data_IF_477773021376
#
_entry.id   IF_477773021376
#
_cell.length_a   1.000
_cell.length_b   1.000
_cell.length_c   1.000
_cell.angle_alpha   90.00
_cell.angle_beta   90.00
_cell.angle_gamma   90.00
#
_symmetry.space_group_name_H-M   'P 1'
#
loop_
_entity.id
_entity.type
_entity.pdbx_description
1 polymer ?
#
# COMPACT_ATOMS: atom_id res chain seq x y z
N UNK A 1 28.67 54.64 38.33
CA UNK A 1 27.14 53.68 37.84
C UNK A 1 27.13 52.91 37.05
N UNK A 2 26.75 51.93 36.85
CA UNK A 2 26.73 51.02 35.56
C UNK A 2 26.37 50.75 34.59
N UNK A 3 26.90 50.75 33.29
CA UNK A 3 26.23 50.67 32.32
C UNK A 3 24.75 49.44 32.08
N UNK A 4 23.87 49.65 31.70
CA UNK A 4 23.03 48.77 31.13
C UNK A 4 22.83 48.40 29.43
N UNK A 5 24.00 47.56 29.06
CA UNK A 5 23.90 47.19 27.89
C UNK A 5 22.47 45.97 27.75
N UNK A 6 20.97 46.24 26.52
CA UNK A 6 20.17 46.25 26.65
C UNK A 6 20.90 44.81 25.33
N UNK A 7 20.49 43.63 26.37
CA UNK A 7 21.06 42.66 25.22
C UNK A 7 19.75 42.37 23.86
N UNK A 8 20.10 41.67 22.73
CA UNK A 8 19.20 41.43 21.63
C UNK A 8 18.59 40.79 22.00
N UNK A 9 17.08 40.53 21.78
CA UNK A 9 16.62 39.42 22.10
C UNK A 9 16.36 38.86 20.77
N UNK A 10 17.04 37.40 20.94
CA UNK A 10 17.23 36.51 19.87
C UNK A 10 15.92 35.67 19.19
N UNK A 11 15.39 36.33 18.43
CA UNK A 11 14.01 35.76 17.79
C UNK A 11 14.47 34.46 17.04
N UNK A 12 14.33 32.95 18.13
CA UNK A 12 14.80 31.65 17.62
C UNK A 12 13.63 31.70 16.07
N UNK A 13 14.61 31.55 15.17
CA UNK A 13 13.79 30.92 13.64
C UNK A 13 13.78 29.59 13.96
N UNK A 14 12.44 29.13 14.30
CA UNK A 14 12.28 27.55 14.19
C UNK A 14 12.51 27.53 12.94
N UNK A 15 13.65 26.54 12.36
CA UNK A 15 14.13 26.06 10.63
C UNK A 15 12.76 25.16 10.97
N UNK A 16 11.54 25.51 9.49
CA UNK A 16 10.98 24.36 9.34
C UNK A 16 11.64 22.84 8.80
N UNK A 17 11.73 21.96 9.35
CA UNK A 17 12.19 21.24 9.32
C UNK A 17 11.07 20.44 8.80
N UNK A 18 11.31 19.86 7.49
CA UNK A 18 10.64 18.84 6.73
C UNK A 18 10.08 18.04 7.48
N UNK A 19 8.70 18.06 8.00
CA UNK A 19 8.09 17.16 8.56
C UNK A 19 8.47 15.61 7.85
N UNK A 20 9.13 15.17 8.81
CA UNK A 20 9.36 13.38 8.55
C UNK A 20 7.97 12.84 8.33
N UNK A 21 7.95 11.90 7.40
CA UNK A 21 7.05 10.49 8.19
C UNK A 21 6.97 10.08 9.34
N UNK A 22 5.87 9.36 9.74
CA UNK A 22 5.97 8.53 11.35
C UNK A 22 6.55 7.08 10.77
N UNK A 23 7.29 6.97 11.62
CA UNK A 23 8.72 5.69 11.33
C UNK A 23 7.90 4.33 10.81
N UNK A 24 6.53 4.66 11.23
CA UNK A 24 5.78 3.07 11.48
C UNK A 24 5.16 2.85 9.67
N UNK A 25 4.89 3.87 8.86
CA UNK A 25 5.10 4.11 7.99
C UNK A 25 5.62 3.11 6.90
N UNK A 26 7.48 2.68 7.40
CA UNK A 26 8.07 2.23 6.83
C UNK A 26 7.27 0.46 6.90
N UNK A 27 7.07 0.23 8.39
CA UNK A 27 6.79 -0.87 8.99
C UNK A 27 5.40 -1.38 8.00
N UNK A 28 4.63 -0.48 7.63
CA UNK A 28 3.18 -0.99 6.70
C UNK A 28 3.70 -0.70 5.30
N UNK A 29 4.81 -0.17 4.61
CA UNK A 29 5.02 -0.78 3.58
C UNK A 29 5.80 -1.83 3.58
N UNK A 30 6.98 -1.96 4.27
CA UNK A 30 7.06 -3.48 4.07
C UNK A 30 6.30 -5.05 4.10
N UNK A 31 4.85 -4.54 4.71
CA UNK A 31 3.99 -5.45 5.14
C UNK A 31 3.07 -5.68 3.91
N UNK A 32 2.86 -4.33 3.40
CA UNK A 32 2.31 -4.34 2.17
C UNK A 32 3.14 -5.17 0.84
N UNK A 33 4.39 -4.45 1.21
CA UNK A 33 5.50 -5.24 -0.01
C UNK A 33 5.81 -6.94 0.00
N UNK A 34 5.54 -7.40 1.31
CA UNK A 34 5.86 -8.80 1.58
C UNK A 34 4.54 -9.55 1.36
N UNK A 35 3.14 -9.09 1.92
CA UNK A 35 2.09 -9.92 1.57
C UNK A 35 1.99 -9.61 0.18
N UNK A 36 2.24 -8.84 -0.67
CA UNK A 36 1.73 -8.68 -2.08
C UNK A 36 2.79 -9.22 -2.81
N UNK A 37 4.17 -9.48 -2.94
CA UNK A 37 5.26 -10.46 -3.43
C UNK A 37 4.77 -11.80 -2.88
N UNK A 38 4.25 -12.46 -1.86
CA UNK A 38 3.94 -13.66 -1.41
C UNK A 38 2.74 -13.94 -2.76
N UNK A 39 1.72 -13.13 -2.86
CA UNK A 39 0.46 -13.37 -2.93
C UNK A 39 0.55 -13.48 -4.99
N UNK A 40 1.70 -12.23 -5.13
CA UNK A 40 2.14 -12.07 -6.67
C UNK A 40 2.34 -13.54 -7.45
N UNK A 41 3.66 -13.93 -6.27
CA UNK A 41 4.19 -14.97 -6.71
C UNK A 41 3.38 -16.28 -6.76
N UNK A 42 2.74 -16.42 -5.62
CA UNK A 42 2.13 -17.79 -5.84
C UNK A 42 0.56 -17.60 -7.14
N UNK A 43 0.32 -16.32 -7.64
CA UNK A 43 -0.71 -16.22 -8.36
C UNK A 43 0.10 -16.60 -9.90
N UNK A 44 1.13 -16.24 -9.96
CA UNK A 44 1.90 -16.43 -11.27
C UNK A 44 1.92 -18.06 -10.98
N UNK A 45 2.88 -18.22 -10.16
CA UNK A 45 3.48 -19.91 -10.17
C UNK A 45 2.29 -21.10 -10.19
N UNK A 46 1.37 -20.86 -9.80
CA UNK A 46 0.22 -21.36 -9.74
C UNK A 46 -1.14 -21.12 -10.42
N UNK A 47 -1.58 -20.89 -11.24
CA UNK A 47 -2.59 -19.97 -11.67
C UNK A 47 -4.02 -21.02 -12.09
N UNK A 48 -3.69 -21.99 -12.55
CA UNK A 48 -4.83 -23.19 -12.88
C UNK A 48 -4.92 -23.72 -11.87
N UNK A 49 -4.58 -23.94 -10.66
CA UNK A 49 -4.60 -24.69 -9.06
C UNK A 49 -5.56 -23.64 -8.27
N UNK A 50 -5.26 -22.25 -8.39
CA UNK A 50 -6.04 -20.83 -7.63
C UNK A 50 -7.24 -20.78 -7.90
N UNK A 51 -7.01 -21.13 -9.74
CA UNK A 51 -8.40 -20.80 -10.42
C UNK A 51 -9.32 -21.77 -10.12
N UNK A 52 -8.71 -23.11 -9.69
CA UNK A 52 -9.95 -24.32 -9.83
C UNK A 52 -10.41 -24.33 -8.32
N UNK A 53 -9.45 -23.65 -7.33
CA UNK A 53 -9.86 -23.47 -5.98
C UNK A 53 -10.71 -22.65 -5.45
N UNK A 54 -10.59 -21.31 -6.15
CA UNK A 54 -11.10 -20.53 -5.73
C UNK A 54 -12.60 -19.87 -6.96
N UNK A 55 -12.66 -20.88 -8.04
CA UNK A 55 -13.81 -20.61 -8.63
C UNK A 55 -13.29 -19.96 -9.75
N UNK A 56 -12.61 -18.84 -10.13
CA UNK A 56 -12.00 -17.60 -10.86
C UNK A 56 -11.29 -18.16 -12.36
N UNK A 57 -11.41 -17.46 -13.02
CA UNK A 57 -10.99 -17.41 -14.52
C UNK A 57 -9.05 -17.68 -13.83
N UNK A 58 -8.47 -18.19 -14.63
CA UNK A 58 -7.19 -18.72 -14.62
C UNK A 58 -6.15 -17.32 -15.34
N UNK A 59 -6.38 -17.01 -16.11
CA UNK A 59 -6.17 -15.09 -16.94
C UNK A 59 -6.11 -14.31 -15.87
N UNK A 60 -7.39 -14.37 -14.84
CA UNK A 60 -7.57 -13.13 -14.06
C UNK A 60 -6.68 -13.40 -12.71
N UNK A 61 -6.56 -14.32 -12.45
CA UNK A 61 -5.38 -14.84 -10.78
C UNK A 61 -4.25 -14.50 -12.09
N UNK A 62 -3.72 -15.09 -13.00
CA UNK A 62 -2.62 -14.21 -13.36
C UNK A 62 -2.37 -12.73 -13.53
N UNK A 63 -3.33 -12.36 -14.75
CA UNK A 63 -2.99 -10.77 -14.36
C UNK A 63 -2.96 -10.10 -13.10
N UNK A 64 -3.85 -10.59 -12.18
CA UNK A 64 -4.34 -9.52 -10.96
C UNK A 64 -2.54 -9.97 -10.38
N UNK A 65 -1.76 -11.15 -10.28
CA UNK A 65 -0.21 -11.43 -9.77
C UNK A 65 0.42 -10.81 -10.53
N UNK A 66 0.17 -10.29 -11.75
CA UNK A 66 1.34 -9.13 -12.05
C UNK A 66 1.30 -8.12 -11.84
N UNK A 67 -0.02 -7.44 -11.54
CA UNK A 67 -0.32 -6.19 -11.16
C UNK A 67 0.18 -5.58 -9.71
N UNK A 68 0.12 -6.76 -9.15
CA UNK A 68 0.11 -6.84 -7.74
C UNK A 68 1.90 -6.83 -7.68
N UNK A 69 2.66 -7.84 -8.24
CA UNK A 69 4.16 -7.40 -8.46
C UNK A 69 4.83 -6.31 -8.88
N UNK A 70 3.74 -5.28 -9.92
CA UNK A 70 3.88 -4.34 -10.27
C UNK A 70 4.01 -3.23 -8.92
N UNK A 71 2.74 -3.03 -8.59
CA UNK A 71 2.84 -2.33 -6.89
C UNK A 71 3.88 -2.60 -6.23
N UNK A 72 4.45 -4.28 -5.93
CA UNK A 72 5.53 -4.48 -4.93
C UNK A 72 6.54 -3.68 -5.61
N UNK A 73 7.09 -3.88 -6.78
CA UNK A 73 8.64 -2.82 -7.56
C UNK A 73 8.29 -1.31 -7.03
N UNK A 74 7.01 -0.93 -7.17
CA UNK A 74 6.91 0.62 -6.68
C UNK A 74 6.84 0.67 -5.45
N UNK A 75 6.23 -0.15 -4.16
CA UNK A 75 6.68 -0.11 -2.88
C UNK A 75 8.62 -0.41 -2.66
N UNK A 76 8.91 -1.24 -3.35
CA UNK A 76 10.56 -1.45 -3.02
C UNK A 76 11.46 -0.29 -3.83
N UNK A 77 10.82 0.91 -4.71
CA UNK A 77 11.44 1.79 -4.83
C UNK A 77 11.03 3.00 -3.69
N UNK A 78 9.96 3.00 -3.05
CA UNK A 78 9.71 4.10 -2.17
C UNK A 78 10.54 3.45 -1.23
N UNK A 79 10.53 2.55 -0.46
CA UNK A 79 11.33 1.73 0.91
C UNK A 79 13.13 2.51 0.57
N UNK A 80 13.44 2.24 -0.56
CA UNK A 80 14.64 2.48 -0.83
C UNK A 80 14.45 4.40 -0.73
N UNK A 81 13.92 4.92 -1.37
CA UNK A 81 13.72 6.28 -1.33
C UNK A 81 14.79 7.17 0.09
N UNK A 82 15.29 8.35 0.11
CA UNK A 82 15.63 9.02 0.88
C UNK A 82 15.88 10.01 0.72
N UNK A 83 15.70 11.50 1.82
CA UNK A 83 15.28 10.81 3.20
C UNK A 83 14.08 10.34 3.30
N UNK A 84 13.09 10.00 2.69
CA UNK A 84 12.11 9.31 3.13
C UNK A 84 11.19 9.58 1.65
N UNK A 85 10.25 8.48 1.45
CA UNK A 85 9.46 8.57 0.02
C UNK A 85 8.73 9.83 -0.39
N UNK A 86 8.74 9.93 -1.14
CA UNK A 86 7.80 11.40 -2.37
C UNK A 86 6.51 11.01 -1.95
N UNK A 87 6.02 11.89 -1.76
CA UNK A 87 4.52 12.34 -1.24
C UNK A 87 3.32 11.51 -2.60
N UNK A 88 4.11 11.98 -3.87
CA UNK A 88 3.27 11.18 -5.13
C UNK A 88 3.22 9.80 -5.33
N UNK A 89 4.38 9.49 -4.57
CA UNK A 89 4.60 7.85 -5.11
C UNK A 89 3.47 7.12 -3.74
N UNK A 90 3.21 7.82 -2.19
CA UNK A 90 2.37 7.10 -1.83
C UNK A 90 0.97 7.49 -2.27
N UNK A 91 0.85 8.82 -2.69
CA UNK A 91 -0.54 8.33 -2.90
C UNK A 91 -0.98 7.73 -4.32
N UNK A 92 -0.14 7.47 -4.89
CA UNK A 92 -0.26 6.71 -6.35
C UNK A 92 -0.66 5.04 -5.65
N UNK A 93 0.42 4.94 -4.50
CA UNK A 93 -0.23 3.68 -4.11
C UNK A 93 -1.81 3.77 -3.14
N UNK A 94 -2.16 4.69 -2.53
CA UNK A 94 -2.92 4.56 -1.82
C UNK A 94 -4.28 4.83 -2.84
N UNK A 95 -4.38 5.27 -3.91
CA UNK A 95 -5.05 5.45 -4.70
C UNK A 95 -5.30 3.99 -5.71
N UNK A 96 -4.23 3.50 -6.00
CA UNK A 96 -3.78 1.81 -6.40
C UNK A 96 -4.52 0.75 -5.47
N UNK A 97 -4.14 1.20 -4.70
CA UNK A 97 -5.20 -0.01 -3.08
C UNK A 97 -6.43 0.33 -3.34
N UNK A 98 -6.82 1.62 -3.08
CA UNK A 98 -8.25 1.93 -3.55
C UNK A 98 -9.40 1.16 -4.73
N UNK A 99 -8.23 2.06 -5.34
CA UNK A 99 -8.63 0.72 -6.78
C UNK A 99 -8.61 -0.69 -6.84
N UNK A 100 -7.94 -1.45 -6.42
CA UNK A 100 -7.95 -2.85 -6.04
C UNK A 100 -9.22 -2.95 -5.38
N UNK A 101 -9.37 -2.41 -4.32
CA UNK A 101 -10.46 -3.17 -3.20
C UNK A 101 -11.84 -2.85 -4.10
N UNK A 102 -11.83 -1.65 -5.05
CA UNK A 102 -13.30 -1.90 -5.88
C UNK A 102 -13.13 -2.81 -6.67
N UNK A 103 -11.93 -3.43 -7.48
CA UNK A 103 -12.07 -4.14 -8.81
C UNK A 103 -12.77 -5.24 -8.10
N UNK A 104 -11.87 -5.96 -6.37
CA UNK A 104 -12.36 -6.77 -5.72
C UNK A 104 -13.54 -7.26 -5.60
N UNK A 105 -14.28 -6.02 -5.23
CA UNK A 105 -15.51 -6.49 -4.93
C UNK A 105 -16.17 -6.59 -6.18
N UNK A 106 -15.85 -6.09 -7.50
CA UNK A 106 -16.49 -6.29 -8.95
C UNK A 106 -16.26 -7.25 -9.45
N UNK A 107 -14.95 -8.47 -9.00
CA UNK A 107 -14.71 -9.15 -9.47
C UNK A 107 -15.76 -10.29 -8.72
N UNK A 108 -16.12 -10.07 -7.37
CA UNK A 108 -16.54 -11.08 -6.55
C UNK A 108 -18.17 -10.82 -7.26
N UNK A 109 -18.76 -9.88 -7.42
CA UNK A 109 -20.17 -9.15 -8.18
C UNK A 109 -20.15 -10.26 -9.71
N UNK A 110 -19.15 -10.04 -10.58
CA UNK A 110 -19.18 -10.44 -11.89
C UNK A 110 -18.69 -11.81 -12.09
N UNK A 111 -18.21 -12.73 -11.23
CA UNK A 111 -17.76 -13.99 -10.73
C UNK A 111 -18.83 -14.35 -9.84
N UNK A 112 -19.73 -14.00 -9.73
CA UNK A 112 -20.72 -14.90 -8.56
C UNK A 112 -21.25 -15.81 -8.19
N UNK A 113 -21.34 -15.78 -10.10
CA UNK A 113 -21.87 -17.40 -10.59
C UNK A 113 -20.65 -18.98 -10.64
N UNK A 114 -19.91 -18.30 -10.38
CA UNK A 114 -18.36 -19.51 -10.63
C UNK A 114 -17.93 -19.71 -9.66
N UNK A 115 -17.80 -18.00 -8.74
CA UNK A 115 -17.03 -18.30 -7.17
C UNK A 115 -17.10 -18.95 -6.09
N UNK A 116 -16.66 -20.35 -5.56
CA UNK A 116 -17.42 -20.77 -4.32
C UNK A 116 -16.82 -19.99 -2.96
N UNK A 117 -17.54 -20.35 -1.84
CA UNK A 117 -17.56 -19.59 -0.92
C UNK A 117 -16.09 -20.01 -0.63
N UNK A 118 -14.84 -20.48 -0.82
CA UNK A 118 -13.88 -20.13 -0.38
C UNK A 118 -13.54 -18.92 -1.56
N UNK A 119 -13.58 -19.08 -2.90
CA UNK A 119 -12.95 -17.94 -3.34
C UNK A 119 -13.37 -16.36 -3.12
N UNK A 120 -15.08 -16.18 -2.89
CA UNK A 120 -15.70 -15.15 -2.10
C UNK A 120 -14.68 -14.81 -0.91
N UNK A 121 -14.40 -15.33 0.27
CA UNK A 121 -13.91 -15.07 1.33
C UNK A 121 -12.20 -14.79 1.34
N UNK A 122 -11.69 -15.27 0.09
CA UNK A 122 -10.43 -15.15 -0.44
C UNK A 122 -10.49 -13.99 -0.86
N UNK A 123 -11.14 -13.60 -2.00
CA UNK A 123 -11.46 -12.53 -2.51
C UNK A 123 -11.45 -10.99 -1.71
N UNK A 124 -12.47 -11.35 -1.01
CA UNK A 124 -12.76 -9.95 0.54
C UNK A 124 -12.02 -9.98 1.10
N UNK A 125 -11.24 -10.90 1.78
CA UNK A 125 -10.40 -11.13 2.76
C UNK A 125 -9.07 -10.33 2.54
N UNK A 126 -8.85 -11.05 1.18
CA UNK A 126 -7.66 -9.75 0.56
C UNK A 126 -7.74 -8.52 0.29
N UNK A 127 -8.88 -7.86 -0.31
CA UNK A 127 -9.66 -6.77 -0.20
C UNK A 127 -9.23 -6.10 0.85
N UNK A 128 -9.92 -6.27 2.14
CA UNK A 128 -10.01 -5.98 3.47
C UNK A 128 -9.03 -5.46 3.71
N UNK A 129 -7.92 -6.34 3.78
CA UNK A 129 -6.66 -6.02 4.23
C UNK A 129 -5.65 -5.04 3.67
N UNK A 130 -6.37 -4.93 2.11
CA UNK A 130 -5.25 -3.57 1.27
C UNK A 130 -6.21 -2.80 1.66
N UNK A 131 -7.16 -2.34 2.19
CA UNK A 131 -8.14 -1.53 2.96
C UNK A 131 -7.57 -0.80 3.92
N UNK A 132 -7.31 -1.56 4.83
CA UNK A 132 -6.53 -1.30 6.25
C UNK A 132 -5.13 -0.63 5.71
N UNK A 133 -4.17 -1.49 4.92
CA UNK A 133 -2.84 -0.57 4.88
C UNK A 133 -3.16 0.55 3.76
N UNK A 134 -3.72 0.61 2.80
CA UNK A 134 -4.53 1.62 2.50
C UNK A 134 -4.72 3.27 3.51
N UNK A 135 -5.93 2.78 4.48
CA UNK A 135 -5.66 3.34 5.20
C UNK A 135 -4.64 4.08 6.38
N UNK A 136 -3.75 3.55 6.91
CA UNK A 136 -2.74 3.55 6.98
C UNK A 136 -1.52 4.48 6.39
N UNK A 137 -1.48 3.93 5.20
CA UNK A 137 -0.71 4.80 4.68
C UNK A 137 -1.50 6.65 4.43
N UNK A 138 -2.26 6.55 3.84
CA UNK A 138 -3.12 7.74 4.06
C UNK A 138 -3.24 8.62 5.42
N UNK A 139 -3.02 7.84 6.60
CA UNK A 139 -3.09 8.31 7.54
C UNK A 139 -1.84 9.07 8.09
N UNK A 140 -0.67 7.99 7.47
CA UNK A 140 0.75 8.82 7.67
C UNK A 140 0.78 9.85 6.70
N UNK A 141 0.38 10.49 6.10
CA UNK A 141 0.54 11.45 4.76
C UNK A 141 -0.15 12.78 5.15
N UNK A 142 -1.20 12.66 6.38
CA UNK A 142 -2.14 13.89 7.13
C UNK A 142 -0.78 14.40 7.76
#
# INVERSE_FOLDING_TARGET
MSSYASSPSRTSTLSAGTALYPAWLRTVLWVDAATGLASGLSSLAAPDMQATLLGLPAALVQASGAVVLAFVALIALLLLAKPQPPLWGLRTLVAGNALWVVASVVVVELHWPTLNALGVAYVLLQAGFVAVLAGLQARAMR
#
